data_IF_035120101784
#
_entry.id   IF_035120101784
#
_cell.length_a   1.000
_cell.length_b   1.000
_cell.length_c   1.000
_cell.angle_alpha   90.00
_cell.angle_beta   90.00
_cell.angle_gamma   90.00
#
_symmetry.space_group_name_H-M   'P 1'
#
loop_
_entity.id
_entity.type
_entity.pdbx_description
1 polymer ?
#
# COMPACT_ATOMS: atom_id res chain seq x y z
N UNK A 1 -2.27 -20.85 -13.36
CA UNK A 1 -1.26 -20.83 -12.53
C UNK A 1 -0.55 -22.21 -13.31
N UNK A 2 0.16 -22.47 -13.86
CA UNK A 2 1.56 -21.71 -13.72
C UNK A 2 2.38 -21.42 -15.20
N UNK A 3 2.88 -20.29 -14.67
CA UNK A 3 3.60 -19.52 -15.99
C UNK A 3 4.53 -18.30 -15.41
N UNK A 4 4.49 -18.24 -13.82
CA UNK A 4 5.90 -17.64 -13.42
C UNK A 4 7.03 -18.28 -12.52
N UNK A 5 7.24 -19.96 -13.77
CA UNK A 5 8.15 -20.71 -13.13
C UNK A 5 9.80 -20.53 -14.31
N UNK A 6 9.28 -20.61 -15.31
CA UNK A 6 9.91 -20.27 -16.40
C UNK A 6 11.16 -19.16 -16.49
N UNK A 7 10.34 -17.76 -16.28
CA UNK A 7 10.93 -16.56 -16.45
C UNK A 7 11.68 -16.47 -15.46
N UNK A 8 11.95 -17.41 -13.90
CA UNK A 8 13.21 -16.70 -13.37
C UNK A 8 14.65 -17.38 -13.51
N UNK A 9 14.69 -18.01 -14.95
CA UNK A 9 15.92 -19.21 -14.92
C UNK A 9 16.44 -18.56 -16.32
N UNK A 10 16.03 -17.67 -16.75
CA UNK A 10 16.85 -16.64 -17.88
C UNK A 10 18.00 -15.65 -17.24
N UNK A 11 17.16 -15.08 -15.94
CA UNK A 11 18.26 -14.13 -15.41
C UNK A 11 19.23 -14.26 -14.50
N UNK A 12 19.25 -15.54 -14.09
CA UNK A 12 20.56 -15.86 -13.49
C UNK A 12 21.55 -16.45 -13.89
N UNK A 13 21.62 -16.31 -15.37
CA UNK A 13 22.61 -16.84 -16.45
C UNK A 13 23.70 -15.83 -16.60
N UNK A 14 23.31 -14.31 -16.43
CA UNK A 14 23.57 -13.20 -16.48
C UNK A 14 24.91 -12.37 -15.88
N UNK A 15 24.49 -12.83 -14.36
CA UNK A 15 25.66 -12.21 -13.59
C UNK A 15 26.70 -13.15 -12.73
N UNK A 16 26.50 -14.66 -13.08
CA UNK A 16 27.95 -15.32 -12.44
C UNK A 16 29.01 -15.40 -14.06
N UNK A 17 29.88 -14.17 -13.79
CA UNK A 17 30.61 -14.08 -15.09
C UNK A 17 31.78 -13.16 -14.56
N UNK A 18 32.06 -13.05 -13.05
CA UNK A 18 33.27 -12.97 -13.16
C UNK A 18 34.35 -13.01 -11.22
N UNK A 19 35.25 -13.37 -11.74
CA UNK A 19 36.55 -13.88 -10.60
C UNK A 19 36.42 -15.28 -9.85
N UNK A 20 37.35 -15.66 -9.78
CA UNK A 20 37.84 -17.21 -9.27
C UNK A 20 39.27 -17.49 -9.78
N UNK A 21 40.17 -17.68 -9.15
CA UNK A 21 41.55 -17.90 -9.14
C UNK A 21 42.21 -18.93 -9.09
N UNK A 22 43.55 -18.96 -9.43
CA UNK A 22 44.36 -20.70 -8.46
C UNK A 22 45.36 -20.36 -9.97
N UNK A 23 47.18 -19.60 -9.89
CA UNK A 23 47.97 -20.07 -9.01
C UNK A 23 48.98 -21.02 -9.76
N UNK A 24 49.85 -20.77 -10.10
CA UNK A 24 51.52 -21.04 -10.26
C UNK A 24 51.62 -22.40 -10.91
N UNK A 25 52.58 -22.90 -12.09
CA UNK A 25 53.79 -23.25 -11.66
C UNK A 25 54.86 -22.77 -13.11
N UNK A 26 55.93 -22.81 -13.00
CA UNK A 26 56.66 -22.72 -13.66
C UNK A 26 57.62 -23.71 -14.57
N UNK A 27 57.65 -23.64 -15.68
CA UNK A 27 58.82 -24.12 -16.41
C UNK A 27 59.07 -23.91 -17.89
N UNK A 28 60.57 -23.28 -17.53
CA UNK A 28 61.41 -23.03 -19.44
C UNK A 28 60.72 -23.00 -20.35
N UNK A 29 61.64 -21.52 -20.95
CA UNK A 29 61.90 -21.53 -22.30
C UNK A 29 62.70 -22.74 -23.36
N UNK A 30 62.74 -22.61 -24.31
CA UNK A 30 63.00 -21.50 -25.68
C UNK A 30 62.47 -21.17 -26.70
N UNK A 31 63.06 -19.92 -27.75
CA UNK A 31 62.74 -19.21 -28.56
C UNK A 31 63.71 -20.11 -29.51
N UNK A 32 63.06 -20.07 -30.96
CA UNK A 32 62.11 -18.67 -32.02
C UNK A 32 61.69 -19.85 -32.90
N UNK A 33 60.75 -18.85 -33.85
CA UNK A 33 60.82 -18.91 -35.27
C UNK A 33 59.71 -18.22 -36.27
N UNK A 34 60.27 -17.17 -36.65
CA UNK A 34 59.57 -16.70 -37.52
C UNK A 34 58.15 -17.20 -38.76
N UNK A 35 57.10 -17.02 -38.88
CA UNK A 35 56.62 -16.73 -40.09
C UNK A 35 55.33 -15.46 -40.63
N UNK A 36 55.47 -15.08 -41.12
CA UNK A 36 54.23 -14.13 -41.53
C UNK A 36 53.23 -15.20 -42.12
N UNK A 37 52.09 -15.22 -41.72
CA UNK A 37 50.51 -15.09 -42.31
C UNK A 37 49.60 -14.74 -42.09
N UNK A 38 49.21 -13.29 -42.67
CA UNK A 38 47.72 -12.63 -42.44
C UNK A 38 46.47 -13.71 -42.64
N UNK A 39 45.76 -13.98 -41.63
CA UNK A 39 44.50 -14.32 -41.86
C UNK A 39 42.96 -13.39 -42.07
N UNK A 40 42.79 -12.95 -43.39
CA UNK A 40 41.57 -13.02 -44.01
C UNK A 40 40.64 -12.43 -43.43
N UNK A 41 40.20 -10.97 -43.63
CA UNK A 41 39.26 -10.81 -43.53
C UNK A 41 37.25 -11.18 -43.92
N UNK A 42 37.87 -12.55 -43.94
CA UNK A 42 36.50 -13.34 -44.55
C UNK A 42 36.04 -14.04 -42.98
N UNK A 43 36.84 -14.33 -41.84
CA UNK A 43 36.12 -15.11 -40.73
C UNK A 43 35.06 -13.80 -39.91
N UNK A 44 35.68 -12.62 -39.65
CA UNK A 44 34.15 -11.92 -39.12
C UNK A 44 33.13 -11.61 -39.89
N UNK A 45 32.84 -11.63 -41.04
CA UNK A 45 32.09 -11.78 -41.90
C UNK A 45 30.82 -12.80 -42.01
N UNK A 46 31.77 -13.79 -42.17
CA UNK A 46 30.83 -15.31 -41.94
C UNK A 46 30.46 -15.64 -40.36
N UNK A 47 30.81 -14.94 -39.07
CA UNK A 47 30.74 -15.05 -38.08
C UNK A 47 29.36 -13.83 -37.84
N UNK A 48 29.31 -12.85 -38.18
CA UNK A 48 27.99 -11.99 -38.38
C UNK A 48 26.62 -12.37 -38.87
N UNK A 49 27.36 -13.60 -40.19
CA UNK A 49 25.94 -13.87 -41.03
C UNK A 49 25.63 -15.34 -40.70
N UNK A 50 26.41 -15.73 -39.62
CA UNK A 50 25.64 -17.22 -39.02
C UNK A 50 25.18 -16.79 -37.55
N UNK A 51 25.21 -15.35 -36.70
CA UNK A 51 24.37 -14.86 -35.84
C UNK A 51 22.92 -13.94 -36.13
N UNK A 52 23.69 -13.70 -37.56
CA UNK A 52 22.35 -12.82 -37.63
C UNK A 52 20.89 -14.12 -38.50
N UNK A 53 21.41 -15.43 -39.02
CA UNK A 53 20.48 -16.06 -38.92
C UNK A 53 20.06 -17.14 -37.80
N UNK A 54 20.79 -17.56 -36.76
CA UNK A 54 20.56 -17.63 -35.85
C UNK A 54 19.31 -17.15 -35.33
N UNK A 55 19.72 -15.59 -35.18
CA UNK A 55 18.48 -14.93 -34.39
C UNK A 55 17.34 -14.90 -35.56
N UNK A 56 17.54 -14.82 -37.00
CA UNK A 56 16.01 -15.03 -37.61
C UNK A 56 15.66 -16.39 -37.24
N UNK A 57 15.85 -17.58 -37.22
CA UNK A 57 15.77 -18.61 -37.57
C UNK A 57 14.97 -19.09 -35.48
N UNK A 58 15.87 -18.32 -34.82
CA UNK A 58 14.96 -18.22 -33.17
C UNK A 58 13.39 -17.54 -33.18
N UNK A 59 13.80 -16.53 -33.61
CA UNK A 59 12.59 -15.41 -33.58
C UNK A 59 11.30 -16.07 -34.61
N UNK A 60 11.62 -16.98 -35.75
CA UNK A 60 10.83 -17.26 -36.98
C UNK A 60 10.67 -18.64 -36.00
N UNK A 61 11.00 -19.38 -35.58
CA UNK A 61 10.57 -20.82 -34.74
C UNK A 61 9.76 -20.12 -33.69
N UNK A 62 10.20 -19.11 -32.71
CA UNK A 62 9.39 -18.75 -31.49
C UNK A 62 8.21 -17.94 -31.64
N UNK A 63 7.84 -17.85 -32.92
CA UNK A 63 6.82 -16.43 -33.48
C UNK A 63 5.97 -17.93 -34.03
N UNK A 64 6.78 -18.93 -34.80
CA UNK A 64 5.86 -20.61 -34.93
C UNK A 64 5.33 -20.84 -34.20
N UNK A 65 5.64 -20.88 -33.16
CA UNK A 65 5.21 -22.06 -31.60
C UNK A 65 4.16 -20.95 -30.65
N UNK A 66 4.26 -19.69 -30.89
CA UNK A 66 3.27 -18.81 -30.28
C UNK A 66 2.00 -19.19 -31.45
N UNK A 67 2.33 -18.82 -32.80
CA UNK A 67 0.92 -19.07 -33.49
C UNK A 67 0.03 -20.12 -33.51
N UNK A 68 1.06 -21.47 -33.24
CA UNK A 68 0.41 -22.55 -33.25
C UNK A 68 -0.19 -22.86 -31.64
N UNK A 69 -0.22 -22.10 -30.64
CA UNK A 69 -0.46 -22.26 -29.46
C UNK A 69 -1.54 -21.11 -29.35
N UNK A 70 -1.99 -20.14 -29.86
CA UNK A 70 -3.10 -19.47 -30.25
C UNK A 70 -4.41 -20.05 -30.97
N UNK A 71 -3.53 -21.29 -32.60
CA UNK A 71 -4.69 -21.65 -32.79
C UNK A 71 -5.43 -22.84 -32.25
N UNK A 72 -4.67 -23.67 -30.96
CA UNK A 72 -4.94 -24.58 -30.50
C UNK A 72 -5.69 -24.13 -29.39
N UNK A 73 -5.26 -22.60 -28.54
CA UNK A 73 -6.49 -22.00 -28.01
C UNK A 73 -8.00 -21.70 -28.50
N UNK A 74 -7.79 -21.40 -29.79
CA UNK A 74 -9.27 -20.97 -30.15
C UNK A 74 -9.61 -22.32 -30.82
N UNK A 75 -8.99 -23.11 -31.05
CA UNK A 75 -9.87 -24.68 -31.24
C UNK A 75 -10.56 -25.14 -30.09
N UNK A 76 -9.68 -25.50 -29.25
CA UNK A 76 -10.29 -25.62 -27.99
C UNK A 76 -11.70 -24.98 -27.10
N UNK A 77 -11.91 -23.55 -27.50
CA UNK A 77 -12.87 -22.46 -27.55
C UNK A 77 -14.06 -22.56 -28.00
N UNK A 78 -13.75 -23.02 -29.36
CA UNK A 78 -14.89 -23.32 -30.53
C UNK A 78 -15.32 -25.09 -30.50
N UNK A 79 -14.23 -25.84 -29.66
CA UNK A 79 -15.15 -27.32 -28.45
C UNK A 79 -15.66 -26.92 -27.70
N UNK A 80 -15.49 -26.26 -27.09
CA UNK A 80 -16.33 -25.74 -26.09
C UNK A 80 -17.27 -24.92 -25.78
N UNK A 81 -17.29 -23.89 -27.03
CA UNK A 81 -18.58 -23.65 -27.46
C UNK A 81 -20.05 -24.11 -27.95
N UNK A 82 -19.62 -25.13 -28.67
CA UNK A 82 -20.06 -26.20 -29.24
C UNK A 82 -20.69 -27.37 -28.08
N UNK A 83 -20.14 -27.56 -27.31
CA UNK A 83 -20.43 -28.40 -26.28
C UNK A 83 -21.54 -27.77 -25.40
N UNK A 84 -21.08 -26.10 -25.23
CA UNK A 84 -22.25 -25.77 -24.83
C UNK A 84 -23.43 -25.37 -25.11
N UNK A 85 -23.30 -25.49 -26.48
CA UNK A 85 -24.89 -25.25 -27.06
C UNK A 85 -25.58 -26.00 -27.22
N UNK A 86 -24.49 -27.45 -27.71
CA UNK A 86 -25.35 -28.47 -27.40
C UNK A 86 -25.50 -28.92 -26.53
N UNK A 87 -25.26 -28.36 -24.86
CA UNK A 87 -25.71 -28.81 -23.93
C UNK A 87 -27.11 -27.97 -23.32
N UNK A 88 -27.39 -26.46 -23.72
CA UNK A 88 -28.06 -25.75 -23.49
C UNK A 88 -29.42 -26.24 -24.83
N UNK A 89 -29.26 -26.88 -25.90
CA UNK A 89 -30.11 -27.84 -26.67
C UNK A 89 -30.22 -28.84 -26.68
N UNK A 90 -29.73 -29.81 -25.40
CA UNK A 90 -30.06 -30.90 -25.12
C UNK A 90 -30.49 -30.25 -23.75
N UNK A 91 -30.54 -29.56 -22.75
CA UNK A 91 -31.39 -29.47 -21.73
C UNK A 91 -32.60 -28.77 -22.46
N UNK A 92 -32.69 -27.77 -23.47
CA UNK A 92 -34.16 -27.47 -23.73
C UNK A 92 -35.04 -28.48 -24.70
N UNK A 93 -34.39 -29.53 -25.13
CA UNK A 93 -34.78 -30.68 -26.06
C UNK A 93 -35.44 -31.26 -24.98
N UNK A 94 -34.79 -32.14 -24.24
CA UNK A 94 -35.45 -32.74 -22.97
C UNK A 94 -36.48 -32.06 -22.10
N UNK A 95 -36.53 -30.92 -21.55
CA UNK A 95 -37.65 -30.45 -21.09
C UNK A 95 -38.89 -30.19 -22.21
N UNK A 96 -38.71 -30.03 -23.70
CA UNK A 96 -39.94 -30.09 -24.01
C UNK A 96 -40.32 -31.34 -24.86
N UNK A 97 -40.49 -32.87 -24.43
CA UNK A 97 -40.95 -34.05 -24.87
C UNK A 97 -42.20 -34.29 -24.04
N UNK A 98 -42.29 -33.46 -22.49
CA UNK A 98 -43.19 -33.71 -21.76
C UNK A 98 -44.43 -33.60 -21.32
N UNK A 99 -44.33 -32.02 -21.56
CA UNK A 99 -45.72 -30.96 -21.28
C UNK A 99 -46.04 -30.00 -22.20
N UNK A 100 -46.58 -30.68 -23.01
CA UNK A 100 -47.86 -29.89 -23.76
C UNK A 100 -48.93 -29.16 -23.08
N UNK A 101 -49.40 -27.85 -23.12
CA UNK A 101 -50.12 -26.84 -22.62
C UNK A 101 -49.90 -25.81 -21.85
N UNK A 102 -48.27 -24.93 -21.50
CA UNK A 102 -48.43 -24.12 -20.56
C UNK A 102 -47.18 -22.85 -21.23
N UNK A 103 -47.73 -23.05 -22.98
CA UNK A 103 -46.11 -22.53 -23.30
C UNK A 103 -46.31 -20.61 -23.87
N UNK A 104 -47.41 -20.35 -23.83
CA UNK A 104 -47.23 -19.08 -24.47
C UNK A 104 -47.30 -17.59 -23.36
N UNK A 105 -47.66 -18.80 -22.42
CA UNK A 105 -48.25 -17.39 -20.60
C UNK A 105 -46.86 -16.85 -20.38
N UNK A 106 -45.68 -17.24 -20.23
CA UNK A 106 -44.61 -17.79 -18.76
C UNK A 106 -43.47 -16.61 -20.22
N UNK A 107 -43.71 -16.74 -21.48
CA UNK A 107 -43.37 -15.70 -22.25
C UNK A 107 -43.93 -14.14 -22.29
N UNK A 108 -44.93 -14.03 -22.39
CA UNK A 108 -45.58 -12.44 -22.12
C UNK A 108 -45.40 -12.52 -20.46
N UNK A 109 -45.21 -12.73 -19.89
CA UNK A 109 -45.05 -12.64 -18.24
C UNK A 109 -42.99 -12.41 -18.16
N UNK A 110 -42.43 -13.08 -19.12
CA UNK A 110 -41.01 -12.32 -18.89
C UNK A 110 -40.78 -11.46 -19.46
N UNK A 111 -41.66 -10.95 -20.45
CA UNK A 111 -41.46 -9.53 -21.34
C UNK A 111 -41.79 -8.13 -20.76
N UNK A 112 -42.65 -8.57 -19.94
CA UNK A 112 -43.27 -7.46 -19.00
C UNK A 112 -42.37 -6.97 -17.93
N UNK A 113 -41.11 -7.77 -17.38
CA UNK A 113 -40.18 -7.42 -16.17
C UNK A 113 -39.46 -6.29 -16.96
N UNK A 114 -39.20 -6.21 -18.19
CA UNK A 114 -38.06 -5.41 -18.78
C UNK A 114 -38.81 -4.21 -19.35
N UNK A 115 -38.69 -2.88 -17.90
CA UNK A 115 -39.18 -1.42 -18.47
C UNK A 115 -39.25 -0.68 -17.07
N UNK A 116 -39.25 -1.50 -15.70
CA UNK A 116 -39.80 -0.51 -14.59
C UNK A 116 -38.56 -0.43 -14.04
N UNK A 117 -38.23 0.69 -14.36
CA UNK A 117 -37.30 1.58 -13.29
C UNK A 117 -37.71 2.22 -12.03
N UNK A 118 -38.58 1.37 -11.25
CA UNK A 118 -39.34 1.88 -10.16
C UNK A 118 -38.74 2.32 -8.87
N UNK A 119 -38.73 3.15 -8.49
CA UNK A 119 -38.17 3.81 -7.00
C UNK A 119 -38.20 2.38 -6.22
N UNK A 120 -36.83 1.93 -5.44
CA UNK A 120 -37.13 1.32 -4.34
C UNK A 120 -37.86 1.75 -3.32
N UNK A 121 -39.16 1.30 -3.21
CA UNK A 121 -40.28 1.70 -2.02
C UNK A 121 -39.06 1.64 -0.32
N UNK A 122 -38.72 1.83 0.18
CA UNK A 122 -38.12 2.44 1.44
C UNK A 122 -39.41 2.55 2.55
N UNK A 123 -39.62 1.39 3.58
CA UNK A 123 -40.84 1.48 3.85
C UNK A 123 -40.18 2.77 5.07
N UNK A 124 -41.41 3.60 5.13
CA UNK A 124 -41.07 4.30 6.02
C UNK A 124 -42.01 5.02 7.38
N UNK A 125 -41.74 4.99 8.42
CA UNK A 125 -42.74 5.09 9.52
C UNK A 125 -42.76 6.62 9.42
N UNK A 126 -43.82 6.86 9.52
CA UNK A 126 -44.75 8.20 9.66
C UNK A 126 -45.11 8.00 11.37
N UNK A 127 -45.16 9.44 11.85
CA UNK A 127 -45.69 9.91 12.98
C UNK A 127 -46.47 11.23 12.75
N UNK A 128 -48.18 11.27 13.43
CA UNK A 128 -48.34 12.01 13.04
C UNK A 128 -48.38 13.14 14.44
N UNK A 129 -47.17 14.13 14.62
CA UNK A 129 -47.20 14.49 16.01
C UNK A 129 -47.89 16.13 15.95
N UNK A 130 -48.75 16.33 16.68
CA UNK A 130 -49.23 17.49 17.20
C UNK A 130 -48.67 18.50 18.30
N UNK A 131 -48.89 19.88 17.57
CA UNK A 131 -48.27 21.09 18.56
C UNK A 131 -49.21 21.47 18.59
N UNK A 132 -49.31 21.85 20.10
CA UNK A 132 -50.54 22.75 20.61
C UNK A 132 -50.16 24.55 20.47
N UNK A 133 -50.62 25.06 19.46
CA UNK A 133 -50.37 26.88 19.41
C UNK A 133 -50.14 27.43 20.63
N UNK A 134 -49.69 28.74 21.16
CA UNK A 134 -49.68 29.19 22.66
C UNK A 134 -51.20 29.67 22.47
N UNK A 135 -51.90 29.85 21.85
CA UNK A 135 -53.53 30.08 21.89
C UNK A 135 -54.24 28.76 22.60
N UNK A 136 -53.64 27.49 21.97
CA UNK A 136 -54.66 26.32 22.98
C UNK A 136 -55.92 26.44 21.61
N UNK A 137 -55.78 26.53 20.53
CA UNK A 137 -57.11 26.52 19.82
C UNK A 137 -56.56 26.24 18.65
N UNK A 138 -55.29 25.86 17.98
CA UNK A 138 -55.13 25.04 16.81
C UNK A 138 -53.85 23.91 17.27
N UNK A 139 -54.16 23.19 16.43
CA UNK A 139 -52.75 21.69 16.46
C UNK A 139 -52.07 21.78 15.34
N UNK A 140 -50.98 22.19 15.23
CA UNK A 140 -50.11 22.21 14.24
C UNK A 140 -49.79 20.44 13.88
N UNK A 141 -50.05 20.41 12.59
CA UNK A 141 -49.95 18.14 12.31
C UNK A 141 -48.42 18.52 12.28
N UNK A 142 -47.56 18.21 13.01
CA UNK A 142 -45.74 17.67 11.95
C UNK A 142 -45.93 16.48 11.73
N UNK A 143 -45.89 16.07 10.14
CA UNK A 143 -45.49 14.94 9.70
C UNK A 143 -44.08 14.30 10.42
N UNK A 144 -43.82 13.11 10.46
CA UNK A 144 -42.32 12.71 10.73
C UNK A 144 -42.13 11.53 10.12
N UNK A 145 -41.01 11.88 8.92
CA UNK A 145 -40.98 10.72 7.90
C UNK A 145 -39.44 9.89 8.40
N UNK A 146 -39.28 8.80 9.05
CA UNK A 146 -38.03 8.06 9.39
C UNK A 146 -37.37 7.08 7.77
N UNK A 147 -36.42 6.81 7.08
CA UNK A 147 -35.75 6.97 6.24
C UNK A 147 -34.69 6.05 6.14
N UNK A 148 -34.13 4.65 5.74
CA UNK A 148 -32.89 4.38 5.82
C UNK A 148 -32.36 4.59 4.54
N UNK A 149 -31.48 5.10 3.76
CA UNK A 149 -31.07 5.50 2.60
C UNK A 149 -29.57 5.00 2.43
N UNK A 150 -29.19 3.80 1.83
CA UNK A 150 -28.21 3.59 1.22
C UNK A 150 -27.57 4.38 0.31
N UNK A 151 -26.35 4.81 0.35
CA UNK A 151 -25.44 5.70 -0.67
C UNK A 151 -25.51 5.15 -1.83
N UNK A 152 -25.85 5.83 -3.48
CA UNK A 152 -25.42 5.08 -4.75
C UNK A 152 -26.36 4.87 -5.27
N UNK A 153 -27.25 3.40 -4.64
CA UNK A 153 -27.86 2.23 -4.65
C UNK A 153 -29.46 2.33 -4.43
N UNK A 154 -29.56 3.42 -3.53
CA UNK A 154 -31.49 3.69 -3.15
C UNK A 154 -31.72 5.28 -3.09
N UNK A 155 -33.05 6.10 -3.62
CA UNK A 155 -33.48 6.98 -3.96
C UNK A 155 -34.82 7.09 -2.95
N UNK A 156 -34.87 7.73 -1.57
CA UNK A 156 -36.26 7.95 -1.20
C UNK A 156 -36.79 9.11 -1.50
N UNK A 157 -38.08 8.40 -2.31
CA UNK A 157 -39.44 9.32 -3.15
C UNK A 157 -40.61 9.27 -1.82
N UNK A 158 -40.95 10.81 -1.97
CA UNK A 158 -42.26 10.61 -1.31
C UNK A 158 -42.74 11.97 -1.78
N UNK A 159 -43.99 12.01 -1.67
CA UNK A 159 -45.21 12.81 -2.22
C UNK A 159 -45.73 13.86 -0.74
N UNK A 160 -45.79 14.72 -0.95
CA UNK A 160 -46.63 15.29 -0.11
C UNK A 160 -48.09 15.75 -0.59
N UNK A 161 -49.19 15.45 0.06
CA UNK A 161 -50.13 15.93 -0.83
C UNK A 161 -50.84 16.97 0.22
N UNK A 162 -51.53 17.91 0.12
CA UNK A 162 -52.27 18.85 0.98
C UNK A 162 -53.52 18.92 0.27
N UNK A 163 -54.36 18.95 1.31
CA UNK A 163 -56.11 18.83 1.03
C UNK A 163 -56.12 19.49 -0.13
N UNK A 164 -55.82 20.01 -0.57
CA UNK A 164 -56.18 21.35 -1.50
C UNK A 164 -55.37 20.76 -3.03
N UNK A 165 -54.93 19.83 -3.02
CA UNK A 165 -54.51 18.85 -3.99
C UNK A 165 -53.44 19.42 -4.79
N UNK A 166 -52.21 20.21 -4.03
CA UNK A 166 -51.11 20.65 -4.18
C UNK A 166 -50.02 19.11 -3.78
N UNK A 167 -49.41 18.28 -4.82
CA UNK A 167 -48.87 17.27 -4.72
C UNK A 167 -47.46 17.74 -5.09
N UNK A 168 -46.39 17.69 -4.25
CA UNK A 168 -45.06 17.80 -3.81
C UNK A 168 -44.20 16.89 -4.23
N UNK A 169 -43.32 16.84 -5.50
CA UNK A 169 -42.52 15.51 -5.29
C UNK A 169 -41.53 15.70 -4.89
N UNK A 170 -40.64 14.76 -3.70
CA UNK A 170 -39.42 15.09 -3.44
C UNK A 170 -38.42 13.47 -3.23
N UNK A 171 -37.89 13.75 -4.08
CA UNK A 171 -36.52 12.80 -4.13
C UNK A 171 -35.31 13.17 -3.41
N UNK A 172 -35.09 11.99 -2.89
CA UNK A 172 -33.78 12.54 -1.69
C UNK A 172 -32.92 11.54 -1.89
N UNK A 173 -31.45 11.29 -2.94
CA UNK A 173 -30.41 10.41 -2.77
C UNK A 173 -29.56 10.61 -2.35
N UNK A 174 -28.77 9.80 -1.30
CA UNK A 174 -27.72 10.15 -0.81
C UNK A 174 -26.63 9.91 -1.70
N UNK A 175 -25.60 10.94 -2.01
CA UNK A 175 -24.45 10.29 -3.16
C UNK A 175 -23.74 10.14 -2.36
N UNK A 176 -22.73 10.03 -1.40
CA UNK A 176 -21.40 9.70 -0.59
C UNK A 176 -21.67 10.09 0.83
N UNK A 177 -20.81 8.87 1.41
CA UNK A 177 -20.76 9.54 3.19
C UNK A 177 -19.02 9.66 3.01
N UNK A 178 -18.80 11.21 3.50
CA UNK A 178 -17.77 11.98 3.85
C UNK A 178 -17.13 11.31 5.01
N UNK A 179 -15.89 10.84 4.92
CA UNK A 179 -15.20 11.02 6.51
C UNK A 179 -14.12 11.94 6.59
N UNK A 180 -14.21 12.99 7.58
CA UNK A 180 -13.51 14.04 7.80
C UNK A 180 -12.29 13.36 8.72
N UNK A 181 -10.93 13.42 8.67
CA UNK A 181 -9.67 13.17 9.30
C UNK A 181 -9.13 14.60 10.37
N UNK A 182 -9.68 14.31 11.10
CA UNK A 182 -9.25 15.46 12.79
C UNK A 182 -7.49 14.47 12.81
N UNK A 183 -6.41 15.44 11.87
CA UNK A 183 -5.24 15.24 11.90
C UNK A 183 -4.14 14.95 13.55
N UNK A 184 -3.69 14.14 14.07
CA UNK A 184 -2.80 14.16 14.89
C UNK A 184 -1.76 13.99 13.97
N UNK A 185 -0.10 14.46 14.09
CA UNK A 185 1.35 14.44 13.88
C UNK A 185 1.36 13.13 15.84
N UNK A 186 1.60 12.02 14.94
CA UNK A 186 2.59 11.26 16.00
C UNK A 186 4.07 11.38 15.88
N UNK A 187 5.36 11.25 15.09
CA UNK A 187 6.76 11.67 14.97
C UNK A 187 6.58 11.95 13.56
N UNK A 188 8.05 12.31 13.49
CA UNK A 188 8.66 12.66 11.98
C UNK A 188 9.59 11.45 12.17
N UNK A 189 10.20 11.06 10.97
CA UNK A 189 11.15 10.24 10.13
C UNK A 189 11.93 10.33 9.31
N UNK A 190 12.94 9.89 8.69
CA UNK A 190 13.66 10.42 8.01
C UNK A 190 14.29 8.80 7.11
N UNK A 191 14.57 8.70 6.09
CA UNK A 191 15.00 7.61 5.49
C UNK A 191 16.11 7.08 5.57
N UNK A 192 16.76 6.21 6.16
CA UNK A 192 18.18 5.75 6.50
C UNK A 192 18.71 4.58 6.44
N UNK A 193 20.09 4.70 6.36
CA UNK A 193 21.02 3.12 6.43
C UNK A 193 21.38 2.72 7.84
N UNK A 194 21.50 1.93 8.08
CA UNK A 194 22.27 1.73 9.36
C UNK A 194 23.70 1.24 9.28
N UNK A 195 25.23 1.53 9.44
CA UNK A 195 26.16 1.62 9.09
C UNK A 195 26.57 0.47 10.55
N UNK A 196 27.49 -0.55 10.37
CA UNK A 196 28.32 -1.27 11.38
C UNK A 196 29.74 -1.05 11.39
N UNK A 197 30.27 -0.91 12.49
CA UNK A 197 31.81 -1.13 12.59
C UNK A 197 32.27 -1.78 13.96
N UNK A 198 32.98 -2.35 13.38
CA UNK A 198 33.65 -3.28 14.50
C UNK A 198 35.61 -3.02 14.57
N UNK A 199 35.89 -3.27 15.78
CA UNK A 199 37.49 -3.69 16.03
C UNK A 199 37.98 -4.33 17.23
N UNK A 200 38.38 -5.22 16.96
CA UNK A 200 39.39 -6.14 17.90
C UNK A 200 40.81 -5.68 18.48
N UNK A 201 40.87 -5.62 19.60
CA UNK A 201 41.93 -5.12 20.54
C UNK A 201 42.46 -6.34 21.42
N UNK A 202 43.80 -6.90 21.52
CA UNK A 202 44.27 -7.63 22.41
C UNK A 202 43.92 -7.32 23.94
N UNK A 203 44.17 -8.28 24.59
CA UNK A 203 44.03 -7.49 26.39
C UNK A 203 45.02 -6.94 26.82
N UNK A 204 44.89 -5.71 26.97
CA UNK A 204 45.81 -5.02 27.86
C UNK A 204 46.24 -3.44 26.40
N UNK A 205 45.69 -3.72 25.21
CA UNK A 205 46.14 -3.15 24.12
C UNK A 205 44.87 -1.94 23.80
N UNK A 206 45.28 -0.36 23.77
CA UNK A 206 44.24 0.45 23.54
C UNK A 206 43.41 0.67 24.30
N UNK A 207 42.11 0.40 23.97
CA UNK A 207 41.10 0.39 24.79
C UNK A 207 40.84 -0.65 25.78
N UNK A 208 41.11 -1.78 25.11
CA UNK A 208 40.96 -2.86 25.72
C UNK A 208 41.62 -3.30 27.03
N UNK A 209 41.57 -2.67 28.55
CA UNK A 209 42.13 -2.95 29.44
C UNK A 209 41.21 -2.84 30.73
N UNK A 210 41.64 -3.80 31.08
CA UNK A 210 40.76 -4.44 32.48
C UNK A 210 39.39 -4.76 32.30
N UNK A 211 38.66 -3.97 32.64
CA UNK A 211 36.78 -4.28 32.56
C UNK A 211 36.21 -3.23 31.27
N UNK A 212 36.93 -2.54 30.58
CA UNK A 212 36.52 -1.81 29.70
C UNK A 212 34.76 -2.59 29.36
N UNK A 213 35.06 -3.99 28.39
CA UNK A 213 34.29 -4.59 27.50
C UNK A 213 33.38 -4.78 28.64
N UNK A 214 33.05 -4.56 30.18
CA UNK A 214 31.77 -5.19 31.00
C UNK A 214 31.27 -3.62 31.05
N UNK A 215 32.11 -2.03 31.17
CA UNK A 215 31.91 -1.01 31.61
C UNK A 215 31.23 -0.02 31.05
N UNK A 216 31.40 -0.79 29.29
CA UNK A 216 30.86 0.21 28.13
C UNK A 216 29.28 0.24 28.36
N UNK A 217 28.75 1.38 27.85
CA UNK A 217 27.97 1.61 27.74
C UNK A 217 27.58 1.95 26.14
N UNK A 218 26.23 2.09 26.37
CA UNK A 218 25.56 2.01 24.83
C UNK A 218 25.79 3.23 23.44
N UNK A 219 26.05 4.81 24.40
CA UNK A 219 26.24 6.20 23.98
C UNK A 219 27.57 5.66 24.00
N UNK A 220 28.48 5.18 24.54
CA UNK A 220 29.92 5.55 24.77
C UNK A 220 30.73 5.35 23.64
N UNK A 221 31.89 6.61 23.54
CA UNK A 221 32.68 6.72 22.01
C UNK A 221 33.58 5.58 22.55
N UNK A 222 33.74 4.98 21.32
CA UNK A 222 34.83 4.04 21.12
C UNK A 222 36.05 4.47 20.13
N UNK A 223 37.54 5.10 21.02
CA UNK A 223 38.50 5.46 20.03
C UNK A 223 38.82 4.54 19.03
N UNK A 224 38.68 3.42 18.60
CA UNK A 224 38.85 2.86 17.84
C UNK A 224 38.48 2.84 16.21
N UNK A 225 37.02 3.37 16.75
CA UNK A 225 35.84 3.90 15.51
C UNK A 225 36.32 6.09 14.86
N UNK A 226 35.77 5.74 14.12
CA UNK A 226 35.77 7.36 13.12
C UNK A 226 34.96 7.82 13.79
N UNK A 227 35.13 9.16 13.48
CA UNK A 227 34.13 10.73 14.33
C UNK A 227 32.62 9.91 13.52
N UNK A 228 32.67 9.73 11.79
CA UNK A 228 31.39 9.90 11.61
C UNK A 228 30.96 8.52 12.39
N UNK A 229 31.18 7.24 12.74
CA UNK A 229 30.45 5.96 13.56
C UNK A 229 29.76 6.95 14.74
N UNK A 230 30.19 7.67 15.03
CA UNK A 230 29.52 8.78 16.63
C UNK A 230 28.85 9.91 16.27
N UNK A 231 28.55 10.49 14.87
CA UNK A 231 28.12 11.58 14.07
C UNK A 231 26.27 11.69 14.80
N UNK A 232 25.69 10.13 14.38
CA UNK A 232 24.52 9.83 14.03
C UNK A 232 24.29 9.05 15.42
N UNK A 233 23.33 8.85 16.00
CA UNK A 233 22.18 7.99 17.14
C UNK A 233 23.13 6.58 16.45
N UNK A 234 23.39 6.29 17.72
CA UNK A 234 23.95 4.33 17.61
C UNK A 234 24.05 3.81 18.91
N UNK A 235 24.39 2.59 18.82
CA UNK A 235 25.19 1.97 19.85
C UNK A 235 26.07 1.41 20.10
N UNK A 236 27.18 1.30 20.81
CA UNK A 236 28.44 0.73 21.38
C UNK A 236 28.02 -0.78 22.16
N UNK A 237 28.75 -1.73 21.68
CA UNK A 237 28.88 -2.78 22.69
C UNK A 237 30.66 -3.27 22.82
N UNK A 238 30.49 -4.05 23.44
CA UNK A 238 31.63 -4.72 23.88
C UNK A 238 31.44 -6.30 24.20
N UNK A 239 31.65 -7.09 23.15
CA UNK A 239 32.24 -8.51 23.56
C UNK A 239 33.70 -9.04 23.72
N UNK A 240 33.38 -9.89 24.65
CA UNK A 240 35.01 -10.86 25.18
C UNK A 240 35.28 -11.47 23.78
N UNK A 241 36.20 -11.51 23.55
CA UNK A 241 36.44 -12.67 22.37
C UNK A 241 37.94 -13.46 22.94
N UNK A 242 38.40 -14.69 21.98
CA UNK A 242 39.29 -15.16 22.07
C UNK A 242 40.75 -14.48 22.39
N UNK A 243 41.82 -14.69 22.83
CA UNK A 243 43.23 -14.47 23.23
C UNK A 243 44.04 -15.62 22.21
N UNK A 244 45.10 -15.26 22.94
CA UNK A 244 46.27 -16.11 22.72
C UNK A 244 46.78 -15.63 20.75
N UNK A 245 47.86 -16.19 20.59
CA UNK A 245 48.20 -16.36 19.18
C UNK A 245 47.64 -17.08 17.96
N UNK A 246 46.72 -17.68 18.85
CA UNK A 246 45.33 -17.65 17.59
C UNK A 246 44.50 -17.17 17.66
N UNK A 247 44.76 -15.75 18.00
CA UNK A 247 43.45 -14.62 17.35
C UNK A 247 44.60 -13.88 17.47
N UNK A 248 45.87 -13.91 16.79
CA UNK A 248 46.77 -12.81 17.04
C UNK A 248 47.15 -11.89 18.31
N UNK A 249 46.93 -12.38 19.35
CA UNK A 249 47.45 -11.71 20.49
C UNK A 249 48.47 -12.55 21.44
N UNK A 250 49.27 -11.86 21.53
CA UNK A 250 50.73 -12.01 22.70
C UNK A 250 50.05 -12.61 24.23
N UNK A 251 49.16 -12.00 24.54
CA UNK A 251 48.50 -12.50 26.09
C UNK A 251 47.36 -13.84 25.79
N UNK A 252 47.46 -14.23 26.39
CA UNK A 252 45.94 -15.18 26.29
C UNK A 252 44.89 -15.05 27.29
N UNK A 253 45.11 -13.68 27.90
CA UNK A 253 43.52 -13.17 28.57
C UNK A 253 42.75 -12.60 27.76
N UNK A 254 41.43 -12.63 27.86
CA UNK A 254 40.74 -12.76 26.64
C UNK A 254 40.88 -10.66 26.52
N UNK A 255 40.33 -11.10 24.96
CA UNK A 255 40.76 -9.37 24.08
C UNK A 255 39.13 -9.11 23.98
N UNK A 256 39.37 -7.81 23.80
CA UNK A 256 37.91 -6.76 23.52
C UNK A 256 37.74 -6.96 22.00
N UNK A 257 36.23 -7.38 21.42
CA UNK A 257 35.69 -7.07 20.28
C UNK A 257 34.18 -6.07 20.68
N UNK A 258 35.35 -4.91 20.56
CA UNK A 258 34.28 -3.11 20.34
C UNK A 258 33.16 -3.76 18.87
N UNK A 259 31.83 -3.09 19.21
CA UNK A 259 31.25 -2.87 18.00
C UNK A 259 30.29 -1.59 18.08
N UNK A 260 29.74 -0.97 17.20
CA UNK A 260 29.25 -0.44 16.96
C UNK A 260 28.11 -0.31 15.48
N UNK A 261 26.87 -0.16 15.86
CA UNK A 261 25.69 -0.14 14.93
C UNK A 261 25.44 2.11 15.15
N UNK A 262 25.41 2.34 13.85
CA UNK A 262 25.14 3.81 13.79
C UNK A 262 24.32 4.12 12.59
N UNK A 263 23.01 4.72 12.90
CA UNK A 263 22.25 5.17 12.08
C UNK A 263 22.79 6.89 11.12
N UNK A 264 22.74 6.51 9.67
CA UNK A 264 23.31 7.20 8.96
C UNK A 264 21.90 8.01 7.46
N UNK A 265 21.05 9.34 7.53
CA UNK A 265 20.50 9.54 6.57
C UNK A 265 20.47 9.23 5.80
N UNK A 266 20.18 9.04 4.31
CA UNK A 266 20.38 8.82 3.24
C UNK A 266 19.90 10.08 2.52
N UNK A 267 18.69 10.44 2.57
CA UNK A 267 17.85 11.44 1.93
C UNK A 267 17.47 12.41 2.73
N UNK A 268 17.62 13.73 1.84
CA UNK A 268 17.17 14.47 2.75
C UNK A 268 15.78 15.17 2.89
N UNK A 269 14.68 14.32 2.83
CA UNK A 269 13.32 13.77 2.62
C UNK A 269 13.12 13.78 3.66
N UNK A 270 12.04 15.14 4.48
CA UNK A 270 11.36 14.20 6.10
C UNK A 270 10.05 14.06 5.56
N UNK A 271 9.64 13.14 6.58
CA UNK A 271 8.53 12.43 6.83
C UNK A 271 7.72 12.39 8.07
N UNK A 272 6.35 13.05 7.85
CA UNK A 272 5.14 13.04 8.64
C UNK A 272 4.72 11.90 9.24
N UNK A 273 4.33 10.88 10.61
CA UNK A 273 3.95 10.25 10.79
C UNK A 273 2.80 10.55 11.57
N UNK A 274 1.42 10.64 10.74
CA UNK A 274 0.72 10.97 11.60
C UNK A 274 -0.55 9.97 11.60
N UNK A 275 -1.77 10.10 13.04
CA UNK A 275 -3.11 9.16 12.82
C UNK A 275 -4.27 10.01 12.55
N UNK A 276 -5.68 9.74 12.34
CA UNK A 276 -6.44 10.23 12.88
C UNK A 276 -7.61 9.91 14.37
N UNK A 277 -7.53 10.13 15.34
CA UNK A 277 -8.18 9.64 16.53
C UNK A 277 -9.25 9.77 16.28
N UNK A 278 -10.04 11.05 15.44
CA UNK A 278 -11.60 11.08 15.64
C UNK A 278 -11.65 11.38 13.79
N UNK A 279 -12.72 11.36 13.84
CA UNK A 279 -13.22 11.20 12.15
C UNK A 279 -14.73 12.14 12.22
N UNK A 280 -14.75 13.04 11.54
CA UNK A 280 -16.05 13.92 11.53
C UNK A 280 -17.14 13.24 10.26
N UNK A 281 -18.02 13.09 10.57
CA UNK A 281 -18.59 12.33 9.06
C UNK A 281 -20.08 13.24 8.75
N UNK A 282 -19.77 13.31 7.59
CA UNK A 282 -20.70 14.07 6.66
C UNK A 282 -21.35 13.77 5.60
N UNK A 283 -23.04 13.45 5.65
CA UNK A 283 -23.48 13.21 4.10
C UNK A 283 -23.58 14.33 3.17
N UNK A 284 -23.27 13.56 2.07
CA UNK A 284 -23.47 14.29 0.67
C UNK A 284 -25.00 13.95 0.01
N UNK A 285 -26.02 14.99 0.12
CA UNK A 285 -27.51 14.56 -0.41
C UNK A 285 -27.49 15.28 -1.73
N UNK A 286 -27.88 14.65 -2.70
CA UNK A 286 -28.49 15.46 -3.90
C UNK A 286 -30.54 15.11 -3.53
N UNK A 287 -31.11 16.64 -3.42
CA UNK A 287 -32.67 16.68 -2.83
C UNK A 287 -32.79 17.12 -4.18
N UNK A 288 -34.09 16.47 -4.53
CA UNK A 288 -34.97 17.15 -6.15
C UNK A 288 -36.08 17.77 -5.35
N UNK A 289 -36.66 18.47 -5.86
CA UNK A 289 -38.17 19.32 -5.33
C UNK A 289 -38.76 19.67 -6.77
N UNK A 290 -40.01 19.16 -7.46
CA UNK A 290 -40.55 19.43 -8.39
C UNK A 290 -39.66 19.50 -9.52
N UNK A 291 -38.42 18.87 -9.64
CA UNK A 291 -37.27 18.72 -11.06
C UNK A 291 -36.79 19.88 -10.64
N UNK A 292 -35.90 20.23 -9.60
CA UNK A 292 -35.21 20.69 -9.31
C UNK A 292 -34.19 20.28 -8.77
N UNK A 293 -32.90 20.04 -8.76
CA UNK A 293 -32.11 19.15 -8.00
C UNK A 293 -30.88 19.97 -7.32
N UNK A 294 -30.79 20.22 -5.92
CA UNK A 294 -29.66 20.90 -5.25
C UNK A 294 -29.30 19.52 -4.21
N UNK A 295 -27.87 20.15 -3.97
CA UNK A 295 -26.71 19.10 -3.15
C UNK A 295 -25.94 19.72 -2.19
N UNK A 296 -26.46 19.25 -0.89
CA UNK A 296 -26.17 19.84 0.09
C UNK A 296 -24.98 18.36 0.68
N UNK A 297 -24.23 19.14 1.94
CA UNK A 297 -23.14 18.86 2.75
C UNK A 297 -24.41 18.64 4.05
N UNK A 298 -24.74 17.49 4.35
CA UNK A 298 -25.41 17.82 5.55
C UNK A 298 -24.46 17.12 6.78
N UNK A 299 -24.18 17.77 8.15
CA UNK A 299 -23.66 17.48 9.43
C UNK A 299 -24.92 16.17 10.02
N UNK A 300 -23.96 15.02 10.28
CA UNK A 300 -25.49 14.34 11.83
C UNK A 300 -26.02 14.96 12.74
N UNK A 301 -26.92 15.27 13.15
CA UNK A 301 -27.85 15.52 14.17
C UNK A 301 -27.81 17.12 13.37
N UNK A 302 -27.92 17.87 12.84
CA UNK A 302 -28.40 18.96 12.42
C UNK A 302 -29.39 19.07 11.25
N UNK A 303 -30.54 19.90 11.63
CA UNK A 303 -31.63 19.93 10.34
C UNK A 303 -31.15 21.07 9.38
N UNK A 304 -30.94 20.19 8.31
CA UNK A 304 -30.89 20.97 7.15
C UNK A 304 -32.42 21.59 6.69
N UNK A 305 -32.66 22.62 6.31
CA UNK A 305 -33.97 23.67 6.42
C UNK A 305 -33.71 23.74 4.53
N UNK A 306 -34.77 22.81 4.36
CA UNK A 306 -34.78 22.80 2.64
C UNK A 306 -35.99 23.98 1.98
N UNK A 307 -37.25 24.13 2.71
CA UNK A 307 -38.18 24.98 2.26
C UNK A 307 -38.87 25.23 3.51
N UNK A 308 -39.45 26.57 3.77
CA UNK A 308 -40.13 27.11 4.94
C UNK A 308 -41.49 26.21 5.75
N UNK A 309 -41.27 25.52 5.46
CA UNK A 309 -42.27 23.73 6.25
C UNK A 309 -41.15 22.43 6.28
N UNK A 310 -40.39 22.58 5.73
CA UNK A 310 -39.55 20.96 5.25
C UNK A 310 -38.20 21.34 5.79
N UNK A 311 -37.22 20.43 7.01
CA UNK A 311 -36.45 20.13 7.48
C UNK A 311 -35.87 18.74 7.16
N UNK A 312 -34.72 18.20 6.92
CA UNK A 312 -34.08 16.89 6.57
C UNK A 312 -33.18 17.09 7.57
N UNK A 313 -32.93 15.39 8.48
CA UNK A 313 -31.91 15.58 9.82
C UNK A 313 -31.61 14.49 9.23
N UNK A 314 -30.04 13.82 9.35
CA UNK A 314 -29.28 12.85 9.40
C UNK A 314 -29.42 12.29 10.83
N UNK A 315 -30.13 11.11 11.42
CA UNK A 315 -30.10 10.49 12.42
C UNK A 315 -29.13 9.86 13.10
N UNK A 316 -29.07 9.17 11.98
CA UNK A 316 -27.81 7.85 12.31
C UNK A 316 -27.15 7.30 10.94
N UNK A 317 -25.61 6.66 11.14
CA UNK A 317 -25.19 6.12 9.93
C UNK A 317 -25.10 4.91 10.56
N UNK A 318 -25.17 3.84 9.58
CA UNK A 318 -25.11 2.20 10.10
C UNK A 318 -23.91 1.53 9.38
N UNK A 319 -23.01 2.50 8.99
CA UNK A 319 -21.95 1.76 8.12
C UNK A 319 -20.54 0.90 9.06
N UNK A 320 -20.29 0.10 9.31
CA UNK A 320 -18.98 -0.84 9.58
C UNK A 320 -17.64 0.49 9.33
N UNK A 321 -16.90 0.45 10.82
CA UNK A 321 -15.78 1.16 10.25
C UNK A 321 -14.69 0.96 9.16
N UNK A 322 -14.50 1.50 8.33
CA UNK A 322 -13.59 1.07 7.31
C UNK A 322 -11.99 1.02 7.62
N UNK A 323 -11.26 0.22 7.52
CA UNK A 323 -9.72 -0.30 7.86
C UNK A 323 -9.08 0.81 8.19
N UNK A 324 -9.11 2.04 6.77
CA UNK A 324 -8.23 3.02 6.89
C UNK A 324 -8.24 4.06 8.47
N UNK A 325 -9.98 3.86 8.42
CA UNK A 325 -9.75 5.21 10.02
C UNK A 325 -9.13 4.47 10.81
N UNK A 326 -8.30 3.39 10.88
CA UNK A 326 -7.41 2.87 11.78
C UNK A 326 -5.75 3.00 11.42
N UNK A 327 -5.88 3.37 9.99
CA UNK A 327 -4.44 3.44 9.57
C UNK A 327 -3.41 4.45 10.13
N UNK A 328 -2.19 4.43 9.81
CA UNK A 328 -1.11 5.43 9.89
C UNK A 328 -1.03 5.93 8.49
N UNK A 329 -0.85 7.05 8.57
CA UNK A 329 -0.52 7.96 7.33
C UNK A 329 0.85 8.56 7.57
N UNK A 330 1.56 8.34 6.17
CA UNK A 330 2.73 8.50 5.94
C UNK A 330 2.54 10.03 4.92
N UNK A 331 3.20 11.83 5.35
CA UNK A 331 3.39 12.71 4.52
C UNK A 331 4.55 12.91 4.07
N UNK A 332 4.95 13.01 2.61
CA UNK A 332 6.29 14.05 2.72
C UNK A 332 6.43 15.10 2.93
N UNK A 333 7.03 15.63 3.57
CA UNK A 333 7.01 16.88 4.27
C UNK A 333 8.60 17.34 3.40
N UNK A 334 8.13 17.56 1.54
CA UNK A 334 8.80 18.40 0.64
C UNK A 334 8.49 19.82 1.23
N UNK A 335 10.17 20.40 0.89
CA UNK A 335 10.09 22.02 0.88
C UNK A 335 9.51 22.38 -0.32
N UNK A 336 9.44 21.75 -1.37
CA UNK A 336 9.07 22.43 -2.80
C UNK A 336 7.83 21.50 -3.82
N UNK A 337 6.90 21.19 -3.27
CA UNK A 337 5.85 20.19 -4.03
C UNK A 337 4.80 19.39 -3.48
N UNK A 338 3.80 19.35 -4.51
CA UNK A 338 2.56 18.37 -3.69
C UNK A 338 3.03 17.16 -2.48
N UNK A 339 2.63 17.48 -1.38
CA UNK A 339 2.69 16.27 -0.60
C UNK A 339 2.04 15.33 -0.92
N UNK A 340 2.80 13.69 -1.13
CA UNK A 340 2.65 13.07 -1.79
C UNK A 340 2.11 11.91 -0.11
N UNK A 341 0.85 11.37 0.00
CA UNK A 341 0.23 10.85 1.12
C UNK A 341 0.06 9.29 0.89
N UNK A 342 0.73 8.56 1.78
CA UNK A 342 0.76 7.11 1.69
C UNK A 342 -0.38 7.07 2.83
N UNK A 343 -0.64 5.19 3.35
CA UNK A 343 -1.03 4.98 4.42
C UNK A 343 -0.62 3.19 4.78
N UNK A 344 -0.38 3.05 6.16
CA UNK A 344 -0.18 1.36 6.56
C UNK A 344 -1.38 1.17 7.31
N UNK A 345 -1.66 0.27 7.20
CA UNK A 345 -2.60 -0.55 8.61
C UNK A 345 -1.80 -1.51 9.40
N UNK A 346 -0.03 -0.82 9.21
CA UNK A 346 0.59 -1.27 10.70
C UNK A 346 0.55 -0.52 11.63
N UNK A 347 0.30 -1.33 12.78
CA UNK A 347 0.20 -0.83 14.49
C UNK A 347 1.35 0.47 14.01
N UNK A 348 1.18 1.75 15.00
CA UNK A 348 1.83 2.65 15.52
C UNK A 348 2.39 1.63 16.85
N UNK A 349 4.06 2.00 16.63
CA UNK A 349 4.98 1.81 17.93
C UNK A 349 4.33 2.70 18.71
N UNK A 350 4.66 2.96 19.77
CA UNK A 350 4.18 4.48 21.46
C UNK A 350 5.49 5.62 20.59
N UNK A 351 4.77 6.42 21.17
CA UNK A 351 6.08 7.71 20.70
C UNK A 351 7.18 7.52 21.54
N UNK A 352 8.12 7.87 21.12
CA UNK A 352 9.71 7.49 21.63
C UNK A 352 10.05 5.77 21.79
N UNK A 353 9.38 5.13 21.24
CA UNK A 353 9.78 3.88 21.48
C UNK A 353 9.55 3.14 20.16
N UNK A 354 10.91 3.09 19.39
CA UNK A 354 10.48 2.58 18.02
C UNK A 354 10.57 1.21 17.98
N UNK A 355 9.89 0.47 17.19
CA UNK A 355 9.70 -0.74 16.62
C UNK A 355 10.13 -1.44 15.24
N UNK A 356 11.49 -2.41 15.62
CA UNK A 356 11.52 -2.91 13.86
C UNK A 356 10.72 -3.34 13.37
N UNK A 357 10.69 -3.39 11.39
CA UNK A 357 9.69 -4.00 10.72
C UNK A 357 8.58 -2.92 10.96
N UNK A 358 8.43 -1.90 11.45
CA UNK A 358 7.20 -0.77 11.18
C UNK A 358 7.26 0.66 10.76
N UNK A 359 6.50 1.28 10.07
CA UNK A 359 6.49 2.95 10.05
C UNK A 359 7.36 4.06 11.15
N UNK A 360 7.35 2.75 12.55
CA UNK A 360 8.03 4.03 13.36
C UNK A 360 8.98 3.96 13.96
N UNK A 361 10.40 2.54 13.00
CA UNK A 361 11.20 2.17 13.48
C UNK A 361 12.21 3.03 13.34
N UNK A 362 12.05 4.16 13.10
CA UNK A 362 12.73 5.35 13.40
C UNK A 362 11.96 6.53 14.14
N UNK A 363 12.09 7.04 15.05
CA UNK A 363 11.17 8.37 15.26
C UNK A 363 12.34 9.49 15.92
N UNK A 364 11.83 10.25 15.42
CA UNK A 364 12.24 12.17 15.47
C UNK A 364 11.02 12.73 16.49
N UNK A 365 11.56 13.41 17.19
CA UNK A 365 9.82 14.57 18.21
C UNK A 365 9.57 15.00 17.41
N UNK A 366 10.59 15.96 16.52
CA UNK A 366 9.95 17.16 15.71
C UNK A 366 10.29 17.13 14.46
N UNK A 367 10.02 17.90 13.40
CA UNK A 367 10.72 17.88 12.19
C UNK A 367 11.71 18.85 12.66
N UNK A 368 12.28 19.44 13.20
CA UNK A 368 14.06 19.58 13.41
C UNK A 368 14.81 18.45 13.26
N UNK A 369 14.09 17.67 14.62
CA UNK A 369 15.13 16.46 14.70
C UNK A 369 15.36 15.99 14.19
N UNK A 370 14.28 15.65 13.11
CA UNK A 370 14.24 14.58 11.83
C UNK A 370 15.45 15.30 10.66
N UNK A 371 15.22 17.08 10.86
CA UNK A 371 16.51 17.29 10.08
C UNK A 371 17.79 17.18 10.59
N UNK A 372 18.22 17.40 11.50
CA UNK A 372 19.54 17.81 12.44
C UNK A 372 19.95 15.88 12.96
N UNK A 373 19.21 15.06 12.11
CA UNK A 373 18.97 13.26 12.43
C UNK A 373 19.01 13.00 14.00
N UNK A 374 18.43 14.00 15.17
CA UNK A 374 18.49 13.96 16.33
C UNK A 374 17.11 12.32 16.59
N UNK A 375 17.24 11.47 15.73
CA UNK A 375 16.10 10.49 15.88
C UNK A 375 16.91 9.15 16.57
N UNK A 376 15.49 8.41 17.34
CA UNK A 376 15.59 7.19 18.33
C UNK A 376 15.44 6.14 17.23
N UNK A 377 16.02 4.65 17.51
CA UNK A 377 15.64 3.69 16.63
C UNK A 377 15.54 2.52 17.51
N UNK A 378 15.37 1.35 17.52
CA UNK A 378 15.62 0.13 18.25
C UNK A 378 17.21 -0.34 17.92
N UNK A 379 17.87 -0.51 18.98
CA UNK A 379 19.06 -1.73 18.50
C UNK A 379 19.05 -2.75 18.16
N UNK A 380 17.89 -3.50 18.53
CA UNK A 380 17.62 -4.99 17.58
C UNK A 380 16.98 -4.73 16.38
N UNK A 381 17.03 -3.52 15.49
CA UNK A 381 17.18 -3.67 14.58
C UNK A 381 18.17 -4.34 13.54
N UNK A 382 19.35 -4.66 14.20
CA UNK A 382 20.15 -5.50 13.76
C UNK A 382 20.47 -6.61 14.59
N UNK A 383 20.75 -7.83 13.78
CA UNK A 383 21.46 -8.71 14.65
C UNK A 383 22.97 -8.95 14.48
N UNK A 384 23.14 -8.80 14.99
CA UNK A 384 25.06 -9.49 14.96
C UNK A 384 25.68 -10.65 15.65
N UNK A 385 26.10 -11.08 15.27
CA UNK A 385 27.05 -12.69 15.24
C UNK A 385 28.67 -12.30 15.57
N UNK A 386 29.24 -13.37 16.86
CA UNK A 386 30.60 -13.16 16.58
C UNK A 386 31.43 -14.17 16.26
N UNK A 387 32.44 -13.80 15.18
CA UNK A 387 33.21 -15.16 14.54
C UNK A 387 34.52 -15.09 14.92
N UNK A 388 35.05 -15.42 16.46
CA UNK A 388 36.65 -15.12 16.63
C UNK A 388 36.33 -13.08 16.57
N UNK A 389 37.76 -13.14 15.82
CA UNK A 389 38.23 -11.70 16.12
C UNK A 389 37.09 -10.52 14.91
N UNK A 390 36.21 -11.39 14.46
CA UNK A 390 35.05 -10.80 13.55
C UNK A 390 33.89 -10.58 13.91
N UNK A 391 33.08 -9.60 13.67
CA UNK A 391 31.56 -9.51 14.06
C UNK A 391 31.24 -9.25 12.76
N UNK A 392 29.69 -9.92 12.21
CA UNK A 392 28.73 -9.72 11.23
C UNK A 392 27.57 -9.39 12.00
N UNK A 393 27.00 -8.11 11.11
CA UNK A 393 25.85 -7.47 11.90
C UNK A 393 25.12 -7.81 10.25
N UNK A 394 23.34 -7.99 10.43
CA UNK A 394 22.77 -8.02 9.55
C UNK A 394 21.34 -7.40 10.16
N UNK A 395 21.09 -6.30 9.25
CA UNK A 395 20.60 -4.89 9.58
C UNK A 395 19.28 -5.03 8.30
N UNK A 396 18.00 -4.45 8.87
CA UNK A 396 16.71 -4.41 7.31
C UNK A 396 16.48 -3.61 8.14
N UNK A 397 16.31 -2.06 7.27
CA UNK A 397 15.71 -0.99 7.76
C UNK A 397 14.49 -0.98 6.52
N UNK A 398 13.17 -0.83 7.01
CA UNK A 398 12.63 -0.31 6.06
C UNK A 398 12.68 0.83 5.17
N UNK A 399 12.19 0.57 3.53
CA UNK A 399 12.39 1.59 2.57
C UNK A 399 11.10 2.11 2.56
N UNK A 400 10.99 3.65 2.78
CA UNK A 400 10.28 4.91 2.90
C UNK A 400 9.33 5.09 1.94
N UNK A 401 10.51 5.06 0.26
CA UNK A 401 9.61 5.12 -0.48
C UNK A 401 8.99 4.05 -1.47
N UNK A 402 9.92 3.34 -0.77
CA UNK A 402 9.06 1.39 -0.97
C UNK A 402 7.28 1.46 -0.72
N UNK A 403 7.41 2.06 0.04
CA UNK A 403 6.18 2.33 0.64
C UNK A 403 5.10 3.49 0.45
N UNK A 404 5.89 4.38 -0.10
CA UNK A 404 5.03 5.10 -0.57
C UNK A 404 4.51 5.42 -2.06
N UNK A 405 5.40 4.77 -2.85
CA UNK A 405 4.83 4.53 -4.36
C UNK A 405 4.07 3.96 -4.67
N UNK A 406 3.61 2.02 -4.18
CA UNK A 406 2.39 1.71 -4.31
C UNK A 406 1.05 2.42 -3.96
N UNK A 407 1.14 3.05 -2.79
CA UNK A 407 0.18 3.57 -1.78
C UNK A 407 -0.21 5.28 -1.51
N UNK A 408 0.64 5.52 -2.80
CA UNK A 408 0.15 7.10 -3.06
C UNK A 408 -1.28 7.25 -3.18
N UNK A 409 -1.84 7.98 -2.10
CA UNK A 409 -3.31 8.29 -2.57
C UNK A 409 -3.49 9.54 -3.72
N UNK A 410 -3.94 9.14 -4.52
CA UNK A 410 -3.86 10.13 -6.03
C UNK A 410 -5.11 10.55 -5.91
N UNK A 411 -5.31 11.78 -6.02
CA UNK A 411 -6.03 12.46 -6.46
C UNK A 411 -6.81 12.39 -7.90
N UNK A 412 -7.78 12.15 -7.45
CA UNK A 412 -8.97 11.46 -8.76
C UNK A 412 -8.26 10.65 -9.78
N UNK A 413 -8.54 9.31 -9.19
CA UNK A 413 -8.34 8.44 -10.75
C UNK A 413 -9.97 7.44 -10.08
N UNK A 414 -10.73 7.16 -11.44
CA UNK A 414 -11.55 6.16 -11.31
C UNK A 414 -10.72 5.07 -11.20
N UNK A 415 -11.54 4.33 -10.73
CA UNK A 415 -12.38 3.10 -11.01
C UNK A 415 -12.56 2.07 -9.40
N UNK A 416 -13.37 2.00 -8.52
CA UNK A 416 -13.81 0.87 -7.69
C UNK A 416 -12.92 0.88 -7.05
N UNK A 417 -13.22 2.22 -5.47
CA UNK A 417 -12.74 2.38 -4.72
C UNK A 417 -12.89 3.47 -3.42
N UNK A 418 -13.20 3.69 -2.46
CA UNK A 418 -13.12 4.74 -1.51
C UNK A 418 -12.24 5.81 -2.15
N UNK A 419 -13.15 6.88 -2.55
CA UNK A 419 -12.25 7.62 -2.85
C UNK A 419 -11.78 8.94 -1.76
N UNK A 420 -10.42 9.11 -1.49
CA UNK A 420 -9.51 9.95 -0.81
C UNK A 420 -9.31 11.36 -1.64
N UNK A 421 -9.98 12.13 -1.19
CA UNK A 421 -9.61 13.58 -1.62
C UNK A 421 -8.98 14.60 -0.66
N UNK A 422 -7.74 15.04 -0.92
CA UNK A 422 -6.97 16.16 -0.45
C UNK A 422 -7.84 17.31 -0.47
N UNK A 423 -7.99 18.33 0.70
CA UNK A 423 -8.54 19.42 0.16
C UNK A 423 -7.66 20.40 1.23
N UNK A 424 -6.34 20.90 1.06
CA UNK A 424 -5.86 21.67 1.63
C UNK A 424 -4.95 21.12 2.80
N UNK A 425 -4.09 21.89 3.70
CA UNK A 425 -3.09 22.05 4.66
C UNK A 425 -3.83 21.11 6.03
N UNK A 426 -5.25 20.52 5.99
CA UNK A 426 -5.78 20.38 7.45
C UNK A 426 -6.67 19.58 7.44
N UNK A 427 -7.48 19.23 6.31
CA UNK A 427 -8.55 18.71 6.34
C UNK A 427 -8.20 17.31 5.16
N UNK A 428 -9.16 16.38 5.07
CA UNK A 428 -9.35 14.92 4.44
C UNK A 428 -10.54 14.37 4.11
N UNK A 429 -11.33 14.27 2.88
CA UNK A 429 -12.51 13.14 2.62
C UNK A 429 -12.25 12.23 2.18
N UNK A 430 -13.05 11.33 3.25
CA UNK A 430 -13.21 9.66 2.39
C UNK A 430 -14.41 9.73 1.99
N UNK A 431 -14.86 9.32 0.65
CA UNK A 431 -15.87 8.76 0.20
C UNK A 431 -15.84 7.53 0.54
N UNK A 432 -16.65 6.57 1.26
CA UNK A 432 -17.35 5.41 0.92
C UNK A 432 -18.03 5.19 -0.15
N UNK A 433 -17.95 4.44 -1.06
CA UNK A 433 -18.78 3.30 -2.51
C UNK A 433 -19.52 2.64 -1.79
N UNK A 434 -20.63 1.84 -1.42
CA UNK A 434 -20.80 0.41 -0.78
C UNK A 434 -20.95 -0.35 -2.46
N UNK A 435 -20.56 -1.38 -2.65
CA UNK A 435 -20.83 -2.30 -3.92
C UNK A 435 -22.57 -2.72 -3.85
#
# INVERSE_FOLDING_TARGET
MPTQFFSAITILALITGSSGFEICQCTKTPIPTTTDSSPTTFGYLHQWITIVLFLLMFFGIYGWINFILILQCLFTWIEKCIQCVFSIVRLGSKQCRQHHQISPTIIVLLCLIQGSYSCNEIASIQDDVCTASADGKTCHLNKVVSINIRPNSQVGCFTISNNVKEVKNIEVRANSIISECNERSHHFTRQMKINHFFSHRCAGMRSCKGSTCENLNAEDGVPEFPAIAMDGPGFSRCYRSCGCVTCDCGSCSPSCLFSRISAEPTSFSIYEIFQCPTWNTRLEISVTINNNTTVYEVDHGIPLKLEDNMSLIVTGFSIPPSPIHGALFLRRMNLDGPSDISYSLSQPAQAGRPRRGTLSEVQCATAKDATDFNCLFDENVCTCITQGIALKCECEVLDLEEIILPRIILTGCYQISCILKFRNSKNWNIYSRSL
#
